data_IF_795773563520
#
_entry.id   IF_795773563520
#
_cell.length_a   1.000
_cell.length_b   1.000
_cell.length_c   1.000
_cell.angle_alpha   90.00
_cell.angle_beta   90.00
_cell.angle_gamma   90.00
#
_symmetry.space_group_name_H-M   'P 1'
#
loop_
_entity.id
_entity.type
_entity.pdbx_description
1 polymer ?
#
# COMPACT_ATOMS: atom_id res chain seq x y z
N UNK A 1 -18.49 12.80 -17.70
CA UNK A 1 -17.50 11.17 -17.87
C UNK A 1 -18.27 10.29 -17.44
N UNK A 2 -18.77 9.00 -17.56
CA UNK A 2 -19.11 8.29 -16.81
C UNK A 2 -18.50 7.04 -16.57
N UNK A 3 -18.53 6.52 -15.13
CA UNK A 3 -17.56 5.32 -14.22
C UNK A 3 -17.91 4.38 -15.35
N UNK A 4 -16.36 4.04 -16.11
CA UNK A 4 -15.66 2.55 -16.52
C UNK A 4 -15.90 1.80 -15.58
N UNK A 5 -16.86 1.08 -14.93
CA UNK A 5 -16.36 -0.18 -14.12
C UNK A 5 -15.90 -1.30 -14.25
N UNK A 6 -15.78 -1.98 -15.67
CA UNK A 6 -14.70 -2.93 -15.95
C UNK A 6 -13.07 -2.12 -15.70
N UNK A 7 -12.84 -1.21 -16.38
CA UNK A 7 -11.52 -0.58 -15.86
C UNK A 7 -11.19 -0.56 -14.13
N UNK A 8 -12.38 0.06 -13.47
CA UNK A 8 -12.16 0.28 -12.22
C UNK A 8 -12.27 -0.79 -11.25
N UNK A 9 -12.56 -2.16 -11.75
CA UNK A 9 -12.81 -3.62 -11.56
C UNK A 9 -11.29 -3.95 -11.49
N UNK A 10 -10.58 -3.71 -12.79
CA UNK A 10 -9.33 -4.26 -13.12
C UNK A 10 -8.27 -3.12 -12.37
N UNK A 11 -8.62 -2.03 -12.57
CA UNK A 11 -7.35 -1.22 -11.70
C UNK A 11 -7.33 -1.88 -9.97
N UNK A 12 -8.72 -1.96 -9.42
CA UNK A 12 -8.55 -2.64 -8.16
C UNK A 12 -7.94 -4.03 -7.85
N UNK A 13 -8.40 -4.99 -8.92
CA UNK A 13 -7.90 -6.37 -8.69
C UNK A 13 -5.86 -6.17 -8.98
N UNK A 14 -5.46 -4.39 -9.74
CA UNK A 14 -4.43 -4.85 -9.98
C UNK A 14 -3.68 -4.30 -8.90
N UNK A 15 -4.42 -3.70 -8.29
CA UNK A 15 -3.66 -2.83 -7.22
C UNK A 15 -3.85 -3.76 -5.91
N UNK A 16 -4.89 -4.30 -5.73
CA UNK A 16 -4.58 -5.48 -4.61
C UNK A 16 -3.21 -6.33 -4.79
N UNK A 17 -3.38 -7.01 -6.13
CA UNK A 17 -1.85 -8.26 -6.54
C UNK A 17 -0.70 -7.12 -5.50
N UNK A 18 -0.60 -6.10 -6.51
CA UNK A 18 0.96 -5.15 -6.42
C UNK A 18 0.85 -5.06 -5.18
N UNK A 19 -0.02 -4.00 -3.95
CA UNK A 19 0.16 -3.96 -2.61
C UNK A 19 0.68 -5.48 -1.79
N UNK A 20 0.05 -6.28 -1.77
CA UNK A 20 -0.10 -7.72 -1.46
C UNK A 20 1.29 -8.20 -1.73
N UNK A 21 1.10 -8.02 -2.72
CA UNK A 21 3.06 -8.78 -3.34
C UNK A 21 4.48 -7.86 -3.16
N UNK A 22 3.91 -6.58 -3.49
CA UNK A 22 5.00 -6.02 -2.54
C UNK A 22 5.66 -6.00 -1.18
N UNK A 23 3.99 -5.50 -0.39
CA UNK A 23 4.16 -6.20 1.09
C UNK A 23 4.92 -7.38 1.15
N UNK A 24 4.52 -8.67 0.41
CA UNK A 24 5.36 -9.89 1.14
C UNK A 24 6.85 -9.65 0.81
N UNK A 25 7.04 -9.10 -0.25
CA UNK A 25 8.86 -8.74 -0.79
C UNK A 25 9.28 -7.80 0.25
N UNK A 26 8.28 -6.85 0.27
CA UNK A 26 9.39 -5.40 1.38
C UNK A 26 9.23 -6.03 3.00
N UNK A 27 8.29 -6.58 3.58
CA UNK A 27 8.20 -6.74 4.67
C UNK A 27 8.51 -8.46 5.26
N UNK A 28 8.16 -9.33 4.41
CA UNK A 28 8.41 -10.53 4.58
C UNK A 28 10.01 -11.19 4.41
N UNK A 29 10.62 -10.36 3.19
CA UNK A 29 12.00 -10.78 2.62
C UNK A 29 12.81 -9.41 3.33
N UNK A 30 12.53 -8.52 2.81
CA UNK A 30 13.82 -7.75 2.67
C UNK A 30 13.78 -6.85 4.49
N UNK A 31 12.88 -7.05 4.94
CA UNK A 31 12.60 -6.88 5.99
C UNK A 31 12.92 -7.65 7.07
N UNK A 32 13.06 -9.14 6.70
CA UNK A 32 12.87 -9.93 8.28
C UNK A 32 14.06 -9.35 8.77
N UNK A 33 15.13 -9.75 8.48
CA UNK A 33 15.88 -9.30 9.57
C UNK A 33 16.04 -8.33 10.81
N UNK A 34 15.50 -7.04 9.98
CA UNK A 34 15.19 -5.80 10.87
C UNK A 34 13.89 -6.11 11.99
N UNK A 35 12.91 -6.96 11.60
CA UNK A 35 11.91 -7.06 12.41
C UNK A 35 12.25 -8.73 13.34
N UNK A 36 13.63 -9.30 13.22
CA UNK A 36 13.89 -10.18 14.37
C UNK A 36 14.57 -9.46 15.47
N UNK A 37 14.90 -7.59 15.50
CA UNK A 37 15.63 -7.01 16.13
C UNK A 37 14.42 -6.17 17.08
N UNK A 38 13.00 -6.44 16.48
CA UNK A 38 12.18 -6.02 17.38
C UNK A 38 11.20 -7.64 17.83
N UNK A 39 11.86 -8.69 17.61
CA UNK A 39 10.78 -10.07 17.29
C UNK A 39 9.46 -9.86 18.44
N UNK A 40 10.08 -9.54 19.81
CA UNK A 40 8.78 -9.78 20.91
C UNK A 40 7.78 -8.25 20.52
N UNK A 41 7.58 -7.51 19.80
CA UNK A 41 6.57 -6.80 19.30
C UNK A 41 5.57 -7.12 18.31
N UNK A 42 6.43 -8.63 17.64
CA UNK A 42 5.17 -8.93 16.65
C UNK A 42 4.52 -10.23 17.20
N UNK A 43 3.07 -10.55 16.22
CA UNK A 43 2.72 -12.13 16.96
C UNK A 43 3.52 -13.23 16.34
N UNK A 44 3.76 -14.10 17.05
CA UNK A 44 4.14 -16.07 16.50
C UNK A 44 3.64 -16.00 15.50
N UNK A 45 4.95 -16.71 15.03
CA UNK A 45 4.23 -17.43 13.42
C UNK A 45 3.00 -18.19 13.72
N UNK A 46 2.55 -19.25 14.37
CA UNK A 46 1.50 -19.90 14.75
C UNK A 46 0.05 -18.43 15.32
N UNK A 47 0.39 -17.31 15.63
CA UNK A 47 -0.69 -16.46 15.90
C UNK A 47 -0.92 -15.52 14.68
N UNK A 48 0.03 -15.17 13.86
CA UNK A 48 0.09 -14.55 12.75
C UNK A 48 -0.35 -15.49 11.97
N UNK A 49 -0.37 -16.80 11.31
CA UNK A 49 -0.75 -17.77 10.46
C UNK A 49 -2.79 -17.64 10.89
N UNK A 50 -2.93 -17.64 11.90
CA UNK A 50 -4.45 -17.53 12.68
C UNK A 50 -4.47 -16.10 11.99
N UNK A 51 -4.02 -15.06 12.28
CA UNK A 51 -4.63 -14.07 11.27
C UNK A 51 -4.35 -13.63 9.93
N UNK A 52 -3.99 -14.01 9.27
CA UNK A 52 -3.32 -14.12 8.02
C UNK A 52 -4.50 -13.27 6.97
N UNK A 53 -5.50 -13.72 7.15
CA UNK A 53 -6.92 -13.97 6.71
C UNK A 53 -7.09 -12.09 7.16
N UNK A 54 -6.61 -11.53 8.08
CA UNK A 54 -7.09 -10.30 8.53
C UNK A 54 -6.19 -9.38 7.72
N UNK A 55 -4.83 -9.96 7.26
CA UNK A 55 -3.71 -9.08 6.73
C UNK A 55 -4.28 -8.87 5.04
N UNK A 56 -4.76 -9.92 4.95
CA UNK A 56 -5.41 -10.09 3.40
C UNK A 56 -6.33 -8.89 3.39
N UNK A 57 -7.44 -8.97 4.47
CA UNK A 57 -8.39 -8.16 4.34
C UNK A 57 -8.15 -6.58 4.30
N UNK A 58 -7.14 -6.53 5.28
CA UNK A 58 -6.39 -4.74 5.16
C UNK A 58 -5.91 -4.53 3.86
N UNK A 59 -5.22 -5.63 2.82
CA UNK A 59 -4.50 -4.99 1.79
C UNK A 59 -5.59 -4.89 0.92
N UNK A 60 -7.39 -5.54 0.58
CA UNK A 60 -8.02 -5.45 0.08
C UNK A 60 -8.78 -4.30 0.33
N UNK A 61 -8.69 -4.12 1.81
CA UNK A 61 -9.95 -2.51 1.76
C UNK A 61 -8.99 -1.22 1.63
N UNK A 62 -7.12 -1.43 1.64
CA UNK A 62 -6.45 -0.44 0.94
C UNK A 62 -6.58 -0.23 -0.22
N UNK A 63 -6.55 -1.35 -1.45
CA UNK A 63 -6.71 -1.34 -2.72
C UNK A 63 -7.86 -0.39 -2.42
N UNK A 64 -9.14 -0.72 -2.32
CA UNK A 64 -10.23 -0.89 -2.52
C UNK A 64 -9.99 0.84 -2.01
N UNK A 65 -9.80 1.22 -0.82
CA UNK A 65 -9.75 2.59 -0.77
C UNK A 65 -8.92 3.91 -1.72
N UNK A 66 -8.29 3.47 -1.74
CA UNK A 66 -7.14 3.86 -2.92
C UNK A 66 -7.64 3.58 -4.19
N UNK A 67 -8.11 2.91 -5.13
CA UNK A 67 -8.73 2.99 -6.21
C UNK A 67 -9.96 3.54 -6.37
N UNK A 68 -10.69 3.30 -4.94
CA UNK A 68 -11.84 4.26 -5.15
C UNK A 68 -11.54 5.63 -4.97
N UNK A 69 -11.04 6.18 -4.37
CA UNK A 69 -10.25 7.57 -4.11
C UNK A 69 -9.87 8.20 -6.16
N UNK A 70 -8.56 7.49 -5.99
CA UNK A 70 -8.48 8.02 -7.75
C UNK A 70 -10.12 7.86 -8.51
N UNK A 71 -10.34 6.69 -8.87
CA UNK A 71 -11.61 6.86 -9.81
C UNK A 71 -12.86 8.02 -9.54
N UNK A 72 -12.98 7.80 -8.14
CA UNK A 72 -14.03 9.33 -7.72
C UNK A 72 -13.18 10.58 -8.19
N UNK A 73 -11.98 11.10 -7.83
CA UNK A 73 -11.76 12.38 -8.12
C UNK A 73 -10.70 13.13 -9.53
N UNK A 74 -11.00 11.87 -10.52
CA UNK A 74 -10.08 12.24 -11.84
C UNK A 74 -11.11 12.57 -13.02
N UNK A 75 -11.16 13.77 -13.70
CA UNK A 75 -11.12 14.02 -15.15
C UNK A 75 -9.70 14.39 -15.50
N UNK A 76 -9.03 14.23 -14.87
CA UNK A 76 -7.15 14.22 -15.75
C UNK A 76 -6.29 12.52 -15.24
N UNK A 77 -6.62 11.52 -16.08
CA UNK A 77 -6.58 9.80 -15.87
C UNK A 77 -5.41 9.94 -16.28
N UNK A 78 -4.44 10.00 -15.84
CA UNK A 78 -2.76 9.78 -16.42
C UNK A 78 -1.91 8.46 -15.38
N UNK A 79 -0.97 7.73 -15.92
CA UNK A 79 -0.01 7.03 -14.97
C UNK A 79 0.74 8.09 -14.31
N UNK A 80 1.23 9.41 -14.58
CA UNK A 80 1.55 10.76 -14.07
C UNK A 80 1.06 11.46 -12.88
N UNK A 81 -0.20 11.51 -12.91
CA UNK A 81 -1.63 11.94 -12.04
C UNK A 81 -1.21 10.98 -10.88
N UNK A 82 -1.58 9.97 -11.52
CA UNK A 82 -0.91 8.34 -10.52
C UNK A 82 -0.14 8.24 -9.70
N UNK A 83 0.93 8.64 -9.96
CA UNK A 83 1.55 8.96 -9.40
C UNK A 83 2.24 9.46 -8.51
N UNK A 84 1.77 10.77 -8.94
CA UNK A 84 1.83 12.01 -8.07
C UNK A 84 0.54 11.91 -6.91
N UNK A 85 -0.27 11.26 -7.33
CA UNK A 85 -1.16 11.02 -6.00
C UNK A 85 -0.91 9.89 -4.97
N UNK A 86 0.01 8.96 -5.75
CA UNK A 86 0.57 7.86 -5.03
C UNK A 86 1.54 8.70 -4.23
N UNK A 87 2.36 9.48 -4.33
CA UNK A 87 3.56 9.70 -3.42
C UNK A 87 2.69 10.86 -2.74
N UNK A 88 2.00 11.47 -3.33
CA UNK A 88 1.01 11.86 -1.31
C UNK A 88 0.92 10.95 -0.58
N UNK A 89 -0.23 10.01 -0.93
CA UNK A 89 -0.50 8.90 0.21
C UNK A 89 0.45 8.24 0.73
N UNK A 90 1.59 8.16 -0.02
CA UNK A 90 2.94 7.46 0.69
C UNK A 90 3.46 8.57 1.99
N UNK A 91 3.30 9.59 1.80
CA UNK A 91 4.00 10.93 2.68
C UNK A 91 3.26 10.70 3.84
N UNK A 92 1.40 10.42 3.34
CA UNK A 92 0.36 10.39 4.77
C UNK A 92 1.33 9.06 5.69
N UNK A 93 1.66 7.91 4.57
CA UNK A 93 1.58 6.96 5.47
C UNK A 93 3.22 7.18 6.22
N UNK A 94 3.77 8.06 5.83
CA UNK A 94 5.41 8.16 6.32
C UNK A 94 4.72 8.65 7.53
N UNK A 95 3.91 9.67 7.75
CA UNK A 95 2.99 10.40 9.09
C UNK A 95 2.97 9.19 10.06
N UNK A 96 1.99 8.39 9.60
CA UNK A 96 1.44 7.17 10.46
C UNK A 96 2.90 6.70 10.79
N UNK A 97 3.90 5.88 10.07
CA UNK A 97 4.99 5.70 10.12
C UNK A 97 6.01 6.13 11.46
N UNK A 98 5.99 7.69 11.39
CA UNK A 98 6.57 8.14 12.27
C UNK A 98 5.91 8.05 13.72
N UNK A 99 4.28 8.31 13.93
CA UNK A 99 3.96 7.84 14.88
C UNK A 99 4.23 6.69 15.67
N UNK A 100 3.74 5.42 14.86
CA UNK A 100 4.14 4.28 15.01
C UNK A 100 5.75 4.59 15.71
N UNK A 101 6.61 4.21 15.50
CA UNK A 101 8.14 4.82 16.00
C UNK A 101 8.00 5.38 17.71
N UNK A 102 7.01 6.52 17.44
CA UNK A 102 6.86 7.21 18.62
C UNK A 102 6.58 6.27 19.86
N UNK A 103 5.52 5.26 19.13
CA UNK A 103 5.04 4.82 20.52
C UNK A 103 5.44 2.92 20.72
N UNK A 104 5.40 2.77 19.69
CA UNK A 104 6.11 1.38 19.64
C UNK A 104 7.65 0.91 19.71
N UNK A 105 7.96 0.08 20.21
CA UNK A 105 9.78 -0.02 20.65
C UNK A 105 10.24 -0.66 19.38
N UNK A 106 10.21 0.21 18.06
CA UNK A 106 10.71 -0.08 17.08
C UNK A 106 12.07 0.57 16.59
N UNK A 107 12.99 -0.20 15.51
CA UNK A 107 14.13 0.49 15.40
C UNK A 107 14.25 1.50 14.23
N UNK A 108 15.51 2.62 14.67
CA UNK A 108 15.39 3.76 13.92
C UNK A 108 15.56 2.17 12.21
N UNK A 109 16.03 1.59 12.41
CA UNK A 109 16.24 0.86 10.66
C UNK A 109 14.87 0.12 10.42
N UNK A 110 14.00 0.13 11.12
CA UNK A 110 12.43 -0.41 10.57
C UNK A 110 12.17 1.05 9.73
N UNK A 111 12.03 2.13 10.94
CA UNK A 111 11.32 3.24 10.46
C UNK A 111 12.08 3.97 9.16
N UNK A 112 13.44 3.64 8.85
CA UNK A 112 13.71 4.34 7.13
C UNK A 112 13.12 3.30 6.20
N UNK A 113 13.05 1.93 6.66
CA UNK A 113 12.85 0.88 5.60
C UNK A 113 10.78 1.31 5.46
N UNK A 114 10.37 1.46 6.66
CA UNK A 114 9.19 1.79 6.17
C UNK A 114 8.67 2.82 5.93
N UNK A 115 9.61 4.21 5.60
CA UNK A 115 9.55 5.43 5.12
C UNK A 115 9.73 5.47 3.75
N UNK A 116 11.15 4.39 3.36
CA UNK A 116 10.99 4.28 1.93
C UNK A 116 9.94 3.00 1.22
N UNK A 117 9.51 2.34 2.08
CA UNK A 117 8.95 1.23 1.20
C UNK A 117 7.33 2.05 0.68
N UNK A 118 6.82 2.99 2.02
CA UNK A 118 5.35 3.79 2.04
C UNK A 118 5.85 4.44 0.30
N UNK A 119 7.00 5.06 -0.04
CA UNK A 119 6.88 6.03 -0.63
C UNK A 119 6.53 5.04 -1.86
N UNK A 120 7.37 4.01 -2.01
CA UNK A 120 7.91 3.28 -3.18
C UNK A 120 6.86 2.61 -3.53
N UNK A 121 6.28 2.21 -2.85
CA UNK A 121 5.21 1.10 -3.03
C UNK A 121 3.55 2.04 -3.39
N UNK A 122 3.27 3.25 -2.69
CA UNK A 122 2.25 3.74 -3.34
C UNK A 122 2.38 4.78 -4.01
N UNK A 123 3.97 5.10 -4.93
CA UNK A 123 3.71 5.77 -5.93
C UNK A 123 3.68 4.82 -7.40
N UNK A 124 4.36 3.95 -7.39
CA UNK A 124 4.19 2.50 -8.12
C UNK A 124 2.32 1.99 -8.10
N UNK A 125 1.71 2.37 -6.80
CA UNK A 125 0.50 1.74 -7.50
C UNK A 125 -0.27 3.13 -7.88
N UNK A 126 0.20 3.65 -7.29
CA UNK A 126 -0.56 5.32 -7.58
C UNK A 126 -0.37 5.48 -9.49
N UNK A 127 0.82 4.85 -9.95
CA UNK A 127 0.74 4.85 -11.16
C UNK A 127 0.59 3.52 -12.10
N UNK A 128 0.42 2.78 -11.96
CA UNK A 128 -0.54 1.40 -12.43
C UNK A 128 -2.21 1.67 -12.03
N UNK A 129 -2.49 1.85 -11.06
CA UNK A 129 -4.00 2.61 -11.00
C UNK A 129 -4.50 3.45 -12.27
N UNK A 130 -3.37 4.61 -12.41
CA UNK A 130 -3.70 5.85 -13.22
C UNK A 130 -3.55 5.38 -14.68
N UNK A 131 -2.88 4.15 -14.83
CA UNK A 131 -2.48 3.52 -15.98
C UNK A 131 -3.51 2.75 -16.66
N UNK A 132 -4.32 2.15 -16.28
CA UNK A 132 -5.42 1.08 -16.06
C UNK A 132 -6.84 1.80 -16.23
N UNK A 133 -6.90 2.60 -15.43
CA UNK A 133 -8.00 3.33 -15.03
C UNK A 133 -8.29 4.60 -16.17
N UNK A 134 -9.30 4.44 -17.20
CA UNK A 134 -9.50 5.43 -18.06
C UNK A 134 -11.26 5.52 -18.09
N UNK A 135 -11.74 6.60 -18.35
CA UNK A 135 -13.58 6.69 -18.23
C UNK A 135 -13.86 6.37 -19.56
N UNK A 136 -14.95 6.42 -19.42
CA UNK A 136 -15.76 6.09 -21.05
C UNK A 136 -15.62 7.45 -21.76
N UNK A 137 -16.12 7.63 -22.85
CA UNK A 137 -16.01 8.86 -22.94
C UNK A 137 -17.72 9.42 -23.43
#
# INVERSE_FOLDING_TARGET
MLMNHQRGVSALIVAFVFIFGFGFVWHGMLMKDAYMETAALWRTDPDFNRHFWILLLGHVVVAFAFTGLYVSKVGMQSASVGFGYGICFGIFCVGLDLIRFAVEPLTARILWMWIAGSLISFAILGALVGAIYKPKA
#
